data_IF_319867333784
#
_entry.id   IF_319867333784
#
_cell.length_a   1.000
_cell.length_b   1.000
_cell.length_c   1.000
_cell.angle_alpha   90.00
_cell.angle_beta   90.00
_cell.angle_gamma   90.00
#
_symmetry.space_group_name_H-M   'P 1'
#
loop_
_entity.id
_entity.type
_entity.pdbx_description
1 polymer ?
#
# COMPACT_ATOMS: atom_id res chain seq x y z
N UNK A 1 -53.63 -33.97 -33.81
CA UNK A 1 -52.61 -33.98 -33.35
C UNK A 1 -52.27 -32.38 -33.63
N UNK A 2 -51.54 -32.54 -32.13
CA UNK A 2 -51.43 -30.91 -31.40
C UNK A 2 -49.95 -30.98 -31.72
N UNK A 3 -49.74 -29.51 -32.44
CA UNK A 3 -48.09 -29.40 -33.06
C UNK A 3 -47.71 -28.66 -31.57
N UNK A 4 -46.35 -29.44 -31.23
CA UNK A 4 -46.03 -28.68 -30.25
C UNK A 4 -44.37 -27.63 -30.53
N UNK A 5 -44.45 -26.98 -29.98
CA UNK A 5 -42.69 -26.11 -29.54
C UNK A 5 -43.23 -25.19 -28.28
N UNK A 6 -42.42 -25.92 -27.17
CA UNK A 6 -42.47 -24.72 -26.06
C UNK A 6 -40.78 -24.15 -26.27
N UNK A 7 -41.08 -23.12 -26.24
CA UNK A 7 -39.13 -22.18 -26.40
C UNK A 7 -39.13 -22.09 -24.51
N UNK A 8 -38.41 -23.37 -23.85
CA UNK A 8 -37.69 -22.92 -22.91
C UNK A 8 -36.81 -21.30 -23.01
N UNK A 9 -37.18 -20.54 -22.61
CA UNK A 9 -36.21 -19.32 -22.47
C UNK A 9 -35.17 -19.64 -21.38
N UNK A 10 -33.85 -20.23 -21.57
CA UNK A 10 -32.58 -20.02 -20.78
C UNK A 10 -32.15 -18.54 -20.97
N UNK A 11 -32.58 -17.49 -19.56
CA UNK A 11 -31.91 -16.58 -19.49
C UNK A 11 -30.18 -16.72 -18.93
N UNK A 12 -30.03 -16.46 -20.02
CA UNK A 12 -28.22 -16.70 -19.67
C UNK A 12 -27.86 -15.60 -18.54
N UNK A 13 -27.72 -16.21 -17.55
CA UNK A 13 -26.94 -15.29 -16.14
C UNK A 13 -25.53 -14.86 -17.05
N UNK A 14 -25.02 -13.19 -16.96
CA UNK A 14 -24.33 -13.17 -17.81
C UNK A 14 -23.00 -13.72 -17.62
N UNK A 15 -22.61 -14.30 -18.33
CA UNK A 15 -21.06 -14.78 -18.33
C UNK A 15 -20.22 -14.03 -17.60
N UNK A 16 -19.36 -14.18 -16.28
CA UNK A 16 -18.57 -13.24 -15.82
C UNK A 16 -17.19 -13.80 -16.74
N UNK A 17 -16.95 -13.11 -17.54
CA UNK A 17 -15.97 -12.98 -18.61
C UNK A 17 -14.90 -12.31 -17.12
N UNK A 18 -13.94 -13.26 -17.27
CA UNK A 18 -13.04 -12.52 -16.32
C UNK A 18 -12.53 -11.35 -17.03
N UNK A 19 -12.17 -10.39 -16.53
CA UNK A 19 -11.67 -8.88 -16.94
C UNK A 19 -10.51 -9.15 -17.27
N UNK A 20 -9.77 -9.28 -18.71
CA UNK A 20 -8.67 -9.61 -19.13
C UNK A 20 -8.18 -8.33 -19.18
N UNK A 21 -7.23 -8.05 -17.71
CA UNK A 21 -7.00 -6.89 -17.14
C UNK A 21 -7.34 -6.10 -15.61
N UNK A 22 -7.90 -7.37 -14.64
CA UNK A 22 -7.65 -7.30 -13.60
C UNK A 22 -6.30 -7.75 -12.77
N UNK A 23 -5.07 -5.90 -12.82
CA UNK A 23 -4.24 -6.23 -12.82
C UNK A 23 -3.58 -6.87 -11.42
N UNK A 24 -3.22 -7.91 -10.98
CA UNK A 24 -2.46 -8.51 -9.97
C UNK A 24 -1.62 -7.56 -9.20
N UNK A 25 -2.07 -6.04 -8.27
CA UNK A 25 -1.52 -5.56 -7.95
C UNK A 25 -1.94 -4.60 -6.91
N UNK A 26 -3.73 -4.44 -6.29
CA UNK A 26 -3.78 -3.86 -5.33
C UNK A 26 -3.58 -3.06 -4.44
N UNK A 27 -2.77 -2.76 -3.53
CA UNK A 27 -2.28 -1.57 -2.46
C UNK A 27 -0.61 -1.55 -3.08
N UNK A 28 -0.01 -2.83 -3.72
CA UNK A 28 0.96 -2.76 -4.33
C UNK A 28 1.61 -1.85 -5.55
N UNK A 29 0.39 -1.93 -6.16
CA UNK A 29 0.32 -0.97 -7.62
C UNK A 29 0.40 0.33 -7.02
N UNK A 30 -0.27 1.11 -6.14
CA UNK A 30 -0.22 2.08 -6.08
C UNK A 30 0.79 2.47 -5.04
N UNK A 31 1.46 1.85 -4.20
CA UNK A 31 3.08 1.37 -3.59
C UNK A 31 4.07 1.97 -4.79
N UNK A 32 4.53 1.03 -5.33
CA UNK A 32 5.50 1.32 -6.43
C UNK A 32 4.88 2.58 -7.57
N UNK A 33 3.89 2.29 -7.77
CA UNK A 33 3.45 3.87 -9.15
C UNK A 33 3.89 5.00 -8.30
N UNK A 34 3.46 5.39 -7.29
CA UNK A 34 4.04 6.40 -6.20
C UNK A 34 5.59 6.65 -6.10
N UNK A 35 6.21 5.46 -5.73
CA UNK A 35 7.73 5.56 -6.06
C UNK A 35 8.33 5.87 -7.28
N UNK A 36 8.09 5.42 -8.33
CA UNK A 36 8.44 5.68 -9.41
C UNK A 36 7.67 6.80 -10.37
N UNK A 37 6.47 7.14 -10.04
CA UNK A 37 6.16 9.25 -9.91
C UNK A 37 6.98 9.95 -9.58
N UNK A 38 7.42 9.72 -7.92
CA UNK A 38 8.23 10.65 -7.17
C UNK A 38 9.55 10.57 -7.87
N UNK A 39 10.05 9.62 -8.53
CA UNK A 39 11.28 9.65 -9.17
C UNK A 39 11.37 10.25 -10.60
N UNK A 40 10.32 10.11 -11.48
CA UNK A 40 9.98 10.95 -12.67
C UNK A 40 9.96 12.25 -12.17
N UNK A 41 9.11 12.75 -11.23
CA UNK A 41 8.82 14.00 -11.27
C UNK A 41 10.31 14.63 -10.31
N UNK A 42 11.27 13.92 -9.75
CA UNK A 42 12.20 14.54 -8.75
C UNK A 42 11.67 15.25 -7.63
N UNK A 43 10.64 14.73 -7.26
CA UNK A 43 9.86 14.35 -5.90
C UNK A 43 10.76 13.81 -4.79
N UNK A 44 10.29 14.50 -3.61
CA UNK A 44 10.30 13.83 -2.12
C UNK A 44 9.82 12.54 -2.13
N UNK A 45 9.75 11.51 -1.73
CA UNK A 45 8.99 10.59 -1.45
C UNK A 45 8.01 10.66 -0.39
N UNK A 46 6.72 10.01 -0.25
CA UNK A 46 5.80 10.37 0.84
C UNK A 46 6.74 9.63 1.65
N UNK A 47 6.82 7.92 1.98
CA UNK A 47 7.93 7.20 2.53
C UNK A 47 9.53 7.48 2.20
N UNK A 48 10.31 8.32 2.91
CA UNK A 48 11.77 8.00 2.77
C UNK A 48 12.78 7.13 3.65
N UNK A 49 13.33 7.52 4.03
CA UNK A 49 14.56 6.71 3.79
C UNK A 49 14.91 7.05 5.85
N UNK A 50 14.75 7.93 6.57
CA UNK A 50 13.88 8.28 7.57
C UNK A 50 12.83 7.65 8.53
N UNK A 51 11.58 7.60 7.69
CA UNK A 51 10.63 6.89 8.04
C UNK A 51 11.34 5.06 8.17
N UNK A 52 12.17 4.82 7.07
CA UNK A 52 12.22 2.91 6.75
C UNK A 52 13.31 3.17 8.24
N UNK A 53 14.12 3.88 8.32
CA UNK A 53 14.91 3.59 9.66
C UNK A 53 14.40 3.38 11.15
N UNK A 54 12.78 4.25 10.91
CA UNK A 54 12.64 4.47 12.09
C UNK A 54 11.89 2.89 12.68
N UNK A 55 11.52 2.35 11.00
CA UNK A 55 10.45 1.55 11.60
C UNK A 55 11.52 0.63 11.49
N UNK A 56 12.64 0.44 11.04
CA UNK A 56 13.62 -0.52 11.45
C UNK A 56 14.51 -0.25 12.75
N UNK A 57 14.64 0.55 13.41
CA UNK A 57 14.85 0.44 14.70
C UNK A 57 13.70 -0.41 15.30
N UNK A 58 12.60 -0.82 15.46
CA UNK A 58 12.09 -1.25 16.08
C UNK A 58 12.72 -2.83 16.31
N UNK A 59 12.74 -3.61 15.45
CA UNK A 59 13.43 -4.68 15.52
C UNK A 59 14.82 -4.82 17.22
N UNK A 60 16.06 -3.80 16.29
CA UNK A 60 16.70 -4.23 17.89
C UNK A 60 16.94 -3.34 19.07
N UNK A 61 15.65 -2.48 18.86
CA UNK A 61 15.15 -1.48 20.35
C UNK A 61 13.87 -2.31 21.11
N UNK A 62 13.50 -3.53 20.60
CA UNK A 62 12.18 -4.57 20.57
C UNK A 62 13.24 -6.05 21.73
N UNK A 63 14.72 -6.17 21.42
CA UNK A 63 15.55 -7.46 21.41
C UNK A 63 16.21 -6.18 22.61
N UNK A 64 16.73 -5.67 22.89
CA UNK A 64 17.16 -4.41 23.63
C UNK A 64 15.68 -4.58 25.12
N UNK A 65 14.73 -4.34 24.48
CA UNK A 65 13.68 -4.39 25.54
C UNK A 65 13.82 -5.03 26.31
N UNK A 66 12.98 -6.42 25.82
CA UNK A 66 13.31 -8.01 26.00
C UNK A 66 14.70 -8.23 27.25
N UNK A 67 15.74 -7.54 26.57
CA UNK A 67 16.65 -7.88 27.52
C UNK A 67 17.16 -7.48 29.17
N UNK A 68 16.17 -6.39 28.78
CA UNK A 68 16.43 -5.08 29.80
C UNK A 68 14.42 -5.46 30.46
N UNK A 69 14.35 -6.74 30.80
CA UNK A 69 12.74 -6.66 31.29
C UNK A 69 11.70 -6.26 30.54
N UNK A 70 12.07 -5.84 29.46
CA UNK A 70 10.75 -5.17 28.74
C UNK A 70 10.27 -3.35 29.45
N UNK A 71 11.75 -3.27 29.23
CA UNK A 71 12.26 -1.94 29.78
C UNK A 71 11.68 -1.12 27.98
N UNK A 72 11.21 0.68 28.67
CA UNK A 72 10.99 1.03 27.71
C UNK A 72 12.18 1.80 26.93
N UNK A 73 12.84 1.98 25.78
CA UNK A 73 13.38 1.95 24.62
C UNK A 73 13.48 3.86 24.20
N UNK A 74 14.31 4.10 24.34
CA UNK A 74 14.53 5.59 23.95
C UNK A 74 14.66 5.20 21.99
N UNK A 75 14.13 6.12 21.20
CA UNK A 75 14.07 5.41 19.67
C UNK A 75 15.15 7.05 19.32
N UNK A 76 16.21 6.87 18.49
CA UNK A 76 16.73 7.60 17.42
C UNK A 76 16.19 8.47 17.16
N UNK A 77 16.27 9.93 17.04
CA UNK A 77 15.82 10.94 15.66
C UNK A 77 16.40 10.85 14.72
N UNK A 78 16.87 10.13 14.00
CA UNK A 78 17.12 9.95 12.12
C UNK A 78 17.03 11.46 11.74
N UNK A 79 15.95 11.79 11.89
CA UNK A 79 15.49 13.59 11.43
C UNK A 79 16.38 14.71 11.88
N UNK A 80 16.90 14.21 13.34
CA UNK A 80 17.93 15.90 13.78
C UNK A 80 16.92 16.41 13.95
N UNK A 81 15.85 16.49 14.16
CA UNK A 81 14.51 17.61 14.83
C UNK A 81 13.13 17.69 13.62
N UNK A 82 14.63 17.70 12.40
CA UNK A 82 13.47 17.56 11.27
C UNK A 82 11.86 17.18 11.31
N UNK A 83 11.75 15.98 11.62
CA UNK A 83 10.25 16.30 12.07
C UNK A 83 9.39 16.49 12.30
N UNK A 84 9.34 18.05 13.35
CA UNK A 84 8.59 18.57 13.79
C UNK A 84 8.26 19.43 12.80
N UNK A 85 9.08 19.69 12.08
CA UNK A 85 8.22 20.69 10.85
C UNK A 85 7.96 19.86 9.25
N UNK A 86 8.07 18.54 9.29
CA UNK A 86 7.49 17.74 8.04
C UNK A 86 6.13 18.09 8.14
N UNK A 87 6.25 18.32 6.73
CA UNK A 87 4.37 18.17 5.96
C UNK A 87 4.65 16.50 5.36
N UNK A 88 2.97 16.38 5.66
CA UNK A 88 2.51 14.87 5.18
C UNK A 88 1.89 15.17 4.00
N UNK A 89 2.98 14.24 3.08
CA UNK A 89 2.44 14.42 1.13
C UNK A 89 1.76 13.35 1.29
N UNK A 90 2.02 12.01 2.11
CA UNK A 90 1.16 10.86 1.81
C UNK A 90 -0.47 11.19 1.10
N UNK A 91 -0.62 10.55 0.15
CA UNK A 91 -1.54 10.33 -0.46
C UNK A 91 -2.33 11.78 -0.49
N UNK A 92 -1.89 12.50 -0.45
CA UNK A 92 -2.17 14.07 -0.75
C UNK A 92 -3.11 14.19 -1.91
N UNK A 93 -2.68 13.71 -3.34
CA UNK A 93 -3.29 13.81 -4.64
C UNK A 93 -3.66 12.61 -4.85
N UNK A 94 -4.71 12.71 -6.32
CA UNK A 94 -5.27 11.84 -6.92
C UNK A 94 -3.97 11.16 -8.06
N UNK A 95 -3.02 11.93 -8.27
CA UNK A 95 -1.78 11.53 -8.98
C UNK A 95 -1.20 10.53 -9.17
N UNK A 96 -0.56 10.03 -7.89
CA UNK A 96 0.05 8.86 -7.62
C UNK A 96 0.23 8.47 -6.26
#
# INVERSE_FOLDING_TARGET
VALGTLHEGVEQEPVHTPVAGAGHGGMDWFLLNAFVECAKRNEAPPFDAYDAATWLAITPLSEASIAMGSAPQPFPDFTRGRWMHREQTFGESDLY
#
